data_IF_607721888009
#
_entry.id   IF_607721888009
#
_cell.length_a   1.000
_cell.length_b   1.000
_cell.length_c   1.000
_cell.angle_alpha   90.00
_cell.angle_beta   90.00
_cell.angle_gamma   90.00
#
_symmetry.space_group_name_H-M   'P 1'
#
loop_
_entity.id
_entity.type
_entity.pdbx_description
1 polymer ?
#
# COMPACT_ATOMS: atom_id res chain seq x y z
N UNK A 1 -6.54 -46.35 -45.65
CA UNK A 1 -7.36 -47.17 -45.14
C UNK A 1 -8.47 -46.45 -44.15
N UNK A 2 -9.21 -46.60 -43.59
CA UNK A 2 -9.97 -47.02 -43.01
C UNK A 2 -9.71 -47.58 -41.68
N UNK A 3 -10.35 -47.10 -40.44
CA UNK A 3 -9.60 -46.90 -39.14
C UNK A 3 -8.56 -45.78 -38.38
N UNK A 4 -8.50 -45.04 -37.74
CA UNK A 4 -8.92 -44.17 -36.68
C UNK A 4 -9.38 -42.85 -36.98
N UNK A 5 -10.15 -42.06 -36.10
CA UNK A 5 -10.34 -40.68 -36.35
C UNK A 5 -8.93 -40.04 -36.06
N UNK A 6 -8.98 -39.27 -37.32
CA UNK A 6 -7.82 -38.10 -37.17
C UNK A 6 -8.17 -37.62 -35.55
N UNK A 7 -7.46 -37.50 -34.55
CA UNK A 7 -7.45 -37.30 -33.62
C UNK A 7 -6.95 -35.85 -34.04
N UNK A 8 -7.52 -34.68 -34.04
CA UNK A 8 -7.19 -33.49 -34.67
C UNK A 8 -5.65 -33.22 -33.42
N UNK A 9 -4.43 -33.45 -33.89
CA UNK A 9 -3.16 -32.68 -32.95
C UNK A 9 -3.35 -31.03 -32.56
N UNK A 10 -4.33 -30.39 -33.28
CA UNK A 10 -4.28 -29.21 -32.52
C UNK A 10 -5.42 -29.23 -31.43
N UNK A 11 -6.34 -29.69 -31.33
CA UNK A 11 -7.25 -30.15 -30.18
C UNK A 11 -6.70 -30.47 -28.82
N UNK A 12 -5.20 -31.58 -29.42
CA UNK A 12 -5.28 -32.03 -28.50
C UNK A 12 -4.13 -31.15 -27.98
N UNK A 13 -2.80 -30.66 -28.55
CA UNK A 13 -2.46 -29.58 -28.17
C UNK A 13 -2.89 -28.14 -27.13
N UNK A 14 -3.93 -28.12 -27.84
CA UNK A 14 -5.04 -26.53 -27.33
C UNK A 14 -5.30 -27.11 -25.24
N UNK A 15 -5.51 -28.71 -25.22
CA UNK A 15 -5.73 -29.19 -23.95
C UNK A 15 -4.36 -29.06 -23.17
N UNK A 16 -3.15 -28.78 -23.28
CA UNK A 16 -1.84 -28.74 -22.60
C UNK A 16 -2.03 -27.05 -22.47
N UNK A 17 -2.75 -26.61 -23.25
CA UNK A 17 -2.30 -25.11 -22.97
C UNK A 17 -3.02 -24.73 -21.68
N UNK A 18 -1.86 -24.50 -20.88
CA UNK A 18 -2.80 -23.80 -19.53
C UNK A 18 -2.68 -24.95 -18.39
N UNK A 19 -1.98 -26.15 -19.02
CA UNK A 19 -2.14 -27.38 -18.06
C UNK A 19 -0.88 -27.37 -17.22
N UNK A 20 -0.24 -27.60 -16.06
CA UNK A 20 1.11 -27.32 -15.36
C UNK A 20 1.47 -28.88 -15.65
N UNK A 21 2.25 -29.37 -15.82
CA UNK A 21 3.08 -30.83 -15.43
C UNK A 21 2.96 -31.62 -16.68
N UNK A 22 1.98 -31.06 -17.32
CA UNK A 22 1.68 -32.17 -18.56
C UNK A 22 3.23 -31.83 -19.93
N UNK A 23 3.13 -33.21 -20.38
CA UNK A 23 4.36 -33.16 -21.72
C UNK A 23 3.62 -33.46 -22.36
N UNK A 24 4.11 -32.77 -23.72
CA UNK A 24 3.19 -33.70 -24.96
C UNK A 24 4.24 -33.82 -25.98
N UNK A 25 4.85 -35.14 -26.52
CA UNK A 25 5.76 -35.11 -27.17
C UNK A 25 5.27 -35.47 -28.77
N UNK A 26 4.91 -34.59 -29.21
CA UNK A 26 4.92 -34.63 -30.74
C UNK A 26 6.12 -34.90 -31.83
N UNK A 27 5.85 -36.16 -32.28
CA UNK A 27 6.68 -36.00 -33.64
C UNK A 27 6.31 -35.14 -34.84
N UNK A 28 7.02 -34.09 -35.63
CA UNK A 28 6.73 -33.45 -36.25
C UNK A 28 7.45 -34.36 -37.58
N UNK A 29 6.37 -34.22 -38.75
CA UNK A 29 6.78 -35.20 -39.71
C UNK A 29 6.45 -33.76 -40.69
N UNK A 30 7.70 -33.19 -41.17
CA UNK A 30 7.76 -32.33 -42.70
C UNK A 30 7.51 -32.84 -43.70
N UNK A 31 6.50 -32.77 -44.65
CA UNK A 31 6.30 -33.47 -45.83
C UNK A 31 7.01 -32.42 -46.66
N UNK A 32 8.23 -32.83 -47.09
CA UNK A 32 8.94 -32.11 -48.32
C UNK A 32 8.38 -32.44 -49.35
N UNK A 33 8.15 -31.26 -50.22
CA UNK A 33 7.47 -32.18 -51.91
C UNK A 33 8.61 -32.51 -52.57
N UNK A 34 8.18 -33.42 -52.95
CA UNK A 34 8.91 -34.65 -52.95
C UNK A 34 9.94 -35.90 -53.02
N UNK A 35 9.37 -36.31 -51.45
CA UNK A 35 10.43 -36.95 -50.69
C UNK A 35 9.19 -37.97 -49.82
N UNK A 36 9.10 -39.21 -49.54
CA UNK A 36 8.42 -39.61 -48.08
C UNK A 36 8.53 -39.04 -47.01
N UNK A 37 7.48 -39.35 -46.43
CA UNK A 37 8.06 -38.58 -44.60
C UNK A 37 9.82 -38.99 -43.73
N UNK A 38 10.16 -38.18 -44.14
CA UNK A 38 11.47 -38.21 -43.18
C UNK A 38 11.36 -37.35 -41.93
N UNK A 39 11.76 -38.00 -41.05
CA UNK A 39 11.66 -37.54 -39.12
C UNK A 39 12.29 -36.37 -39.16
N UNK A 40 11.74 -35.01 -38.87
CA UNK A 40 12.31 -33.45 -38.51
C UNK A 40 13.10 -34.20 -37.02
N UNK A 41 14.20 -33.83 -37.08
CA UNK A 41 15.12 -33.91 -35.60
C UNK A 41 15.33 -32.88 -35.32
N UNK A 42 13.47 -31.92 -34.76
CA UNK A 42 13.54 -31.05 -34.05
C UNK A 42 12.99 -31.18 -33.16
N UNK A 43 13.72 -31.94 -32.11
CA UNK A 43 13.22 -31.82 -30.78
C UNK A 43 13.58 -30.53 -29.53
N UNK A 44 12.77 -29.64 -29.90
CA UNK A 44 12.73 -28.32 -29.38
C UNK A 44 11.76 -28.34 -28.04
N UNK A 45 12.11 -27.40 -27.04
CA UNK A 45 11.07 -27.63 -25.73
C UNK A 45 10.23 -26.15 -26.66
N UNK A 46 8.74 -26.51 -26.70
CA UNK A 46 7.98 -25.22 -26.37
C UNK A 46 7.20 -25.01 -25.53
N UNK A 47 7.29 -24.03 -25.02
CA UNK A 47 6.42 -23.45 -23.65
C UNK A 47 4.60 -23.14 -23.95
N UNK A 48 3.80 -23.93 -23.74
CA UNK A 48 2.44 -23.88 -24.10
C UNK A 48 2.26 -22.97 -23.10
N UNK A 49 2.34 -22.41 -21.78
CA UNK A 49 2.06 -21.96 -21.06
C UNK A 49 1.50 -20.34 -21.95
N UNK A 50 0.60 -19.86 -21.19
CA UNK A 50 -0.15 -18.27 -21.53
C UNK A 50 0.49 -17.22 -21.11
N UNK A 51 1.36 -16.55 -22.02
CA UNK A 51 1.80 -15.21 -21.31
C UNK A 51 1.25 -14.20 -20.57
N UNK A 52 1.29 -14.28 -19.06
CA UNK A 52 0.75 -13.23 -18.33
C UNK A 52 1.15 -12.40 -18.51
N UNK A 53 2.37 -11.57 -19.19
CA UNK A 53 3.24 -10.53 -18.77
C UNK A 53 2.09 -9.14 -18.72
N UNK A 54 1.13 -9.42 -19.60
CA UNK A 54 -0.14 -8.30 -19.92
C UNK A 54 -1.19 -8.31 -18.52
N UNK A 55 -1.05 -9.33 -17.85
CA UNK A 55 -1.98 -9.85 -16.81
C UNK A 55 -2.15 -8.43 -15.59
N UNK A 56 -1.21 -7.93 -15.58
CA UNK A 56 -0.66 -7.32 -14.59
C UNK A 56 -0.83 -7.08 -13.08
N UNK A 57 -0.20 -8.70 -12.50
CA UNK A 57 -0.54 -9.57 -11.59
C UNK A 57 0.40 -8.16 -10.46
N UNK A 58 1.41 -7.84 -10.93
CA UNK A 58 1.84 -6.92 -9.76
C UNK A 58 1.14 -5.64 -9.62
N UNK A 59 0.36 -4.87 -10.66
CA UNK A 59 -0.37 -4.22 -10.21
C UNK A 59 -1.57 -4.07 -9.29
N UNK A 60 -2.12 -4.96 -9.73
CA UNK A 60 -3.40 -5.74 -9.16
C UNK A 60 -2.89 -5.80 -7.14
N UNK A 61 -1.96 -6.89 -6.97
CA UNK A 61 -1.14 -7.04 -6.08
C UNK A 61 -1.08 -5.50 -5.01
N UNK A 62 -0.48 -4.68 -5.77
CA UNK A 62 0.09 -3.42 -4.66
C UNK A 62 -1.53 -2.48 -5.51
N UNK A 63 -1.90 -2.84 -5.73
CA UNK A 63 -3.50 -1.88 -5.29
C UNK A 63 -4.33 -2.71 -4.40
N UNK A 64 -4.28 -3.81 -4.19
CA UNK A 64 -4.92 -4.47 -3.53
C UNK A 64 -4.47 -4.14 -1.96
N UNK A 65 -3.31 -4.04 -1.90
CA UNK A 65 -2.79 -3.87 -0.64
C UNK A 65 -2.65 -2.28 -0.54
N UNK A 66 -2.48 -1.40 -1.01
CA UNK A 66 -3.65 -0.28 -0.94
C UNK A 66 -4.95 0.11 -0.28
N UNK A 67 -5.57 -0.44 -0.89
CA UNK A 67 -6.92 -0.71 -0.50
C UNK A 67 -7.03 -1.08 1.04
N UNK A 68 -6.39 -1.99 0.90
CA UNK A 68 -6.39 -3.17 2.19
C UNK A 68 -6.02 -1.91 3.82
N UNK A 69 -4.78 -1.67 3.50
CA UNK A 69 -4.46 -0.32 4.02
C UNK A 69 -5.37 0.77 4.42
N UNK A 70 -5.95 0.96 3.43
CA UNK A 70 -6.82 2.25 3.62
C UNK A 70 -7.81 1.59 4.57
N UNK A 71 -8.22 0.43 4.26
CA UNK A 71 -9.59 0.17 4.96
C UNK A 71 -8.94 0.27 6.67
N UNK A 72 -8.08 0.03 6.98
CA UNK A 72 -7.45 0.38 8.28
C UNK A 72 -6.79 2.00 8.51
N UNK A 73 -7.36 2.81 7.26
CA UNK A 73 -7.17 4.09 7.74
C UNK A 73 -4.93 4.01 7.50
N UNK A 74 -4.44 3.35 7.38
CA UNK A 74 -2.72 3.14 7.19
C UNK A 74 -2.80 3.70 5.86
N UNK A 75 -2.04 4.99 5.98
CA UNK A 75 -1.96 5.59 4.49
C UNK A 75 -1.06 4.39 3.80
N UNK A 76 -1.17 4.62 1.87
CA UNK A 76 -0.23 3.28 0.99
C UNK A 76 1.57 3.81 1.45
N UNK A 77 1.11 4.93 1.49
CA UNK A 77 2.76 5.98 1.51
C UNK A 77 3.73 5.25 2.96
N UNK A 78 2.86 4.95 3.69
CA UNK A 78 3.80 4.63 4.79
C UNK A 78 4.23 2.75 4.17
N UNK A 79 3.73 2.27 3.49
CA UNK A 79 4.75 0.82 2.61
C UNK A 79 5.60 1.57 1.40
N UNK A 80 5.86 2.84 1.26
CA UNK A 80 6.53 3.10 0.54
C UNK A 80 8.04 2.73 0.70
N UNK A 81 9.31 2.07 -0.20
CA UNK A 81 10.38 1.92 0.20
C UNK A 81 11.26 3.50 0.21
N UNK A 82 10.62 4.46 -0.43
CA UNK A 82 11.43 5.66 -0.47
C UNK A 82 10.29 6.48 0.03
N UNK A 83 9.87 5.91 1.28
CA UNK A 83 9.17 7.19 2.24
C UNK A 83 9.89 8.23 3.10
N UNK A 84 9.98 9.36 3.42
CA UNK A 84 10.95 10.03 3.99
C UNK A 84 10.65 10.01 5.45
N UNK A 85 11.41 9.86 6.60
CA UNK A 85 10.86 10.96 8.21
C UNK A 85 9.65 11.77 8.07
N UNK A 86 9.58 13.00 7.66
CA UNK A 86 8.46 13.46 7.41
C UNK A 86 7.44 12.93 6.70
N UNK A 87 7.00 12.35 5.63
CA UNK A 87 6.33 11.73 5.79
C UNK A 87 5.61 11.03 6.47
N UNK A 88 6.40 10.19 6.89
CA UNK A 88 6.15 8.94 8.33
C UNK A 88 5.54 9.35 9.41
N UNK A 89 5.68 11.08 9.99
CA UNK A 89 5.37 11.55 10.79
C UNK A 89 3.89 11.69 10.88
N UNK A 90 3.39 12.42 9.53
CA UNK A 90 2.23 13.20 8.79
C UNK A 90 1.36 11.72 8.81
N UNK A 91 1.40 10.73 8.32
CA UNK A 91 0.99 9.55 8.01
C UNK A 91 0.99 8.80 9.66
N UNK A 92 1.88 9.19 10.58
CA UNK A 92 1.29 8.44 12.41
C UNK A 92 0.56 9.37 12.55
N UNK A 93 0.14 10.69 12.35
CA UNK A 93 -0.37 11.74 13.06
C UNK A 93 -2.05 11.77 12.19
N UNK A 94 -2.43 11.21 10.92
CA UNK A 94 -3.29 11.48 10.07
C UNK A 94 -3.88 9.66 11.41
N UNK A 95 -2.87 8.62 10.83
CA UNK A 95 -3.79 7.45 11.73
C UNK A 95 -4.33 7.30 13.26
N UNK A 96 -3.40 7.72 14.19
CA UNK A 96 -3.92 8.69 15.29
C UNK A 96 -5.13 9.43 15.55
N UNK A 97 -4.79 10.26 14.39
CA UNK A 97 -6.32 11.64 14.66
C UNK A 97 -7.48 10.89 14.37
N UNK A 98 -6.98 10.29 12.99
CA UNK A 98 -8.71 9.78 12.21
C UNK A 98 -8.95 8.54 12.82
N UNK A 99 -8.44 7.52 13.02
CA UNK A 99 -8.22 6.23 13.45
C UNK A 99 -8.61 5.77 14.85
N UNK A 100 -7.59 6.17 15.19
CA UNK A 100 -6.80 5.22 16.58
C UNK A 100 -7.73 6.31 17.76
N UNK A 101 -7.59 7.67 17.99
CA UNK A 101 -8.16 8.93 18.80
C UNK A 101 -9.22 8.42 18.86
N UNK A 102 -10.35 8.04 18.12
CA UNK A 102 -11.70 7.69 18.12
C UNK A 102 -11.98 6.63 18.80
N UNK A 103 -11.38 5.78 18.92
CA UNK A 103 -11.21 3.79 19.17
C UNK A 103 -10.78 4.11 20.42
N UNK A 104 -10.01 4.89 20.65
CA UNK A 104 -9.34 5.09 21.99
C UNK A 104 -10.30 5.77 23.17
N UNK A 105 -11.32 6.92 22.73
CA UNK A 105 -12.29 7.65 23.34
C UNK A 105 -13.42 6.46 23.67
N UNK A 106 -13.66 5.65 22.34
CA UNK A 106 -14.96 4.17 22.84
C UNK A 106 -14.48 3.49 23.80
N UNK A 107 -13.33 3.04 23.94
CA UNK A 107 -12.36 2.27 24.66
C UNK A 107 -12.17 2.79 25.90
N UNK A 108 -12.17 3.90 26.62
CA UNK A 108 -11.96 5.02 27.61
C UNK A 108 -13.55 5.36 27.96
N UNK A 109 -14.24 5.33 27.36
CA UNK A 109 -16.05 5.67 27.71
C UNK A 109 -16.71 4.08 28.47
N UNK A 110 -16.39 3.03 27.65
CA UNK A 110 -16.25 1.59 28.11
C UNK A 110 -15.74 1.13 29.45
N UNK A 111 -14.29 1.56 29.57
CA UNK A 111 -13.58 1.37 30.59
C UNK A 111 -14.14 2.34 32.15
N UNK A 112 -14.40 3.45 31.98
CA UNK A 112 -14.73 4.49 32.71
C UNK A 112 -15.80 3.52 33.60
N UNK A 113 -17.31 3.13 32.35
CA UNK A 113 -18.67 2.50 33.23
C UNK A 113 -18.02 1.14 34.07
N UNK A 114 -16.74 0.78 33.56
CA UNK A 114 -16.38 -0.67 34.15
C UNK A 114 -15.73 -0.13 35.24
N UNK A 115 -14.91 0.58 35.09
CA UNK A 115 -13.73 0.81 36.62
C UNK A 115 -14.46 1.99 37.54
N UNK A 116 -15.47 2.43 37.31
CA UNK A 116 -16.12 3.32 38.35
C UNK A 116 -15.12 4.26 38.60
N UNK A 117 -14.12 4.87 37.30
CA UNK A 117 -13.42 5.99 37.48
C UNK A 117 -13.51 6.50 36.22
N UNK A 118 -13.07 7.75 36.22
CA UNK A 118 -13.00 8.23 34.82
C UNK A 118 -11.47 7.91 34.50
N UNK A 119 -11.18 7.08 32.93
CA UNK A 119 -10.18 6.95 32.23
C UNK A 119 -10.01 7.78 31.01
N UNK A 120 -8.96 7.90 30.53
CA UNK A 120 -8.86 8.87 29.92
C UNK A 120 -7.63 8.18 28.46
N UNK A 121 -8.03 7.53 27.73
CA UNK A 121 -6.93 7.37 26.83
C UNK A 121 -6.04 8.09 25.62
N UNK A 122 -4.96 8.79 25.62
CA UNK A 122 -4.31 9.44 24.69
C UNK A 122 -3.01 8.74 23.95
N UNK A 123 -3.45 9.21 22.85
CA UNK A 123 -2.40 8.30 21.32
C UNK A 123 -1.71 9.46 21.00
N UNK A 124 -2.03 10.63 21.38
CA UNK A 124 -1.21 12.00 20.36
C UNK A 124 -0.34 12.25 20.86
N UNK A 125 -0.08 12.71 22.25
CA UNK A 125 0.94 13.17 23.13
C UNK A 125 1.77 12.43 22.91
N UNK A 126 2.30 11.01 22.98
CA UNK A 126 3.67 10.41 22.25
C UNK A 126 4.29 10.61 20.85
N UNK A 127 3.00 11.24 20.12
CA UNK A 127 3.59 11.57 18.92
C UNK A 127 4.06 13.06 18.87
N UNK A 128 3.63 13.57 19.99
CA UNK A 128 4.19 14.96 19.61
C UNK A 128 5.36 14.96 19.96
N UNK A 129 5.72 13.99 20.98
CA UNK A 129 7.17 13.28 21.56
C UNK A 129 8.36 13.61 20.76
N UNK A 130 7.73 12.96 19.48
CA UNK A 130 9.10 13.29 18.04
C UNK A 130 8.85 14.49 17.71
N UNK A 131 8.47 15.51 17.82
CA UNK A 131 8.50 16.99 17.34
C UNK A 131 9.03 17.74 18.07
N UNK A 132 9.80 17.88 19.43
CA UNK A 132 10.29 18.31 20.03
C UNK A 132 11.07 19.11 19.67
N UNK A 133 11.96 19.36 18.81
CA UNK A 133 12.63 20.26 17.50
C UNK A 133 11.72 21.06 16.93
N UNK A 134 10.65 21.34 16.24
CA UNK A 134 9.68 21.78 16.10
C UNK A 134 8.98 22.83 17.44
N UNK A 135 8.92 22.25 18.29
CA UNK A 135 8.08 22.65 19.10
C UNK A 135 9.28 23.73 19.98
N UNK A 136 10.54 23.28 20.45
CA UNK A 136 10.96 24.53 21.21
C UNK A 136 11.47 25.17 19.84
N UNK A 137 11.41 25.13 18.35
CA UNK A 137 11.71 26.24 17.54
C UNK A 137 10.24 27.08 17.56
N UNK A 138 9.12 26.90 17.59
CA UNK A 138 8.03 27.51 17.54
C UNK A 138 8.18 28.71 18.52
N UNK A 139 8.60 28.01 19.84
CA UNK A 139 8.40 28.18 21.33
C UNK A 139 9.41 29.85 20.85
N UNK A 140 11.23 29.64 20.71
CA UNK A 140 11.94 30.53 20.12
C UNK A 140 11.20 31.85 19.48
N UNK A 141 10.84 31.80 18.36
CA UNK A 141 9.93 32.36 17.29
C UNK A 141 8.80 33.10 18.01
N UNK A 142 8.03 32.45 19.01
CA UNK A 142 7.10 32.93 19.63
C UNK A 142 7.68 33.96 20.71
N UNK A 143 8.49 33.60 21.33
CA UNK A 143 9.00 34.53 22.42
C UNK A 143 9.60 35.63 21.60
N UNK A 144 10.52 35.28 20.53
CA UNK A 144 10.76 36.74 19.97
C UNK A 144 9.62 37.21 19.10
N UNK A 145 8.99 36.77 18.42
CA UNK A 145 7.76 37.72 18.09
C UNK A 145 7.05 38.68 19.43
N UNK A 146 6.92 38.19 20.42
CA UNK A 146 6.25 38.37 21.57
C UNK A 146 7.29 40.30 21.93
N UNK A 147 8.91 39.67 22.06
CA UNK A 147 9.81 40.92 22.20
C UNK A 147 9.03 41.60 21.23
N UNK A 148 9.53 41.72 19.88
CA UNK A 148 9.47 42.27 19.10
C UNK A 148 7.58 43.42 19.10
N UNK A 149 6.32 42.54 19.33
CA UNK A 149 5.39 42.90 19.81
C UNK A 149 5.27 43.98 20.68
N UNK A 150 6.16 43.82 21.68
CA UNK A 150 5.83 44.85 23.22
C UNK A 150 6.69 45.83 22.78
N UNK A 151 8.01 45.94 21.46
CA UNK A 151 8.84 46.68 21.05
C UNK A 151 7.81 47.96 20.40
N UNK A 152 6.93 47.66 19.84
CA UNK A 152 6.52 48.21 18.47
C UNK A 152 5.14 48.37 19.25
N UNK A 153 4.75 48.19 20.24
CA UNK A 153 3.53 48.71 20.76
C UNK A 153 2.26 47.42 20.65
N UNK A 154 2.62 46.17 19.73
CA UNK A 154 1.45 46.08 19.09
C UNK A 154 0.73 44.90 20.39
N UNK A 155 -0.87 45.24 20.44
CA UNK A 155 -1.24 44.17 21.16
C UNK A 155 -1.33 42.92 20.99
N UNK A 156 -0.05 41.42 21.37
CA UNK A 156 0.00 40.20 21.33
C UNK A 156 -1.24 39.00 21.15
N UNK A 157 -2.18 39.51 22.11
CA UNK A 157 -3.49 38.42 22.48
C UNK A 157 -4.22 38.43 20.95
N UNK A 158 -4.44 40.09 20.61
CA UNK A 158 -5.28 40.08 19.31
C UNK A 158 -4.45 38.80 18.00
N UNK A 159 -3.46 39.09 18.03
CA UNK A 159 -2.58 37.62 16.91
C UNK A 159 -2.66 36.37 17.35
N UNK A 160 -2.60 36.25 18.59
CA UNK A 160 -2.67 34.82 19.09
C UNK A 160 -4.00 34.32 19.22
N UNK A 161 -4.88 35.20 19.14
CA UNK A 161 -6.52 34.93 19.06
C UNK A 161 -6.74 34.13 17.37
N UNK A 162 -6.28 35.21 16.74
CA UNK A 162 -5.98 34.88 15.22
C UNK A 162 -5.75 33.79 14.42
N UNK A 163 -5.10 33.12 15.46
CA UNK A 163 -4.10 32.03 15.26
C UNK A 163 -4.45 30.58 16.44
N UNK A 164 -5.69 30.84 16.85
CA UNK A 164 -6.22 30.22 17.78
C UNK A 164 -5.28 29.15 19.07
N UNK A 165 -4.65 30.25 19.08
CA UNK A 165 -3.64 29.77 20.30
C UNK A 165 -4.09 29.90 22.13
N UNK A 166 -5.27 31.16 21.88
CA UNK A 166 -5.80 31.36 23.08
C UNK A 166 -6.27 31.01 24.21
N UNK A 167 -6.69 29.92 24.02
CA UNK A 167 -7.57 28.50 24.55
C UNK A 167 -6.91 27.84 25.27
N UNK A 168 -5.44 27.16 25.54
CA UNK A 168 -4.98 25.98 26.26
C UNK A 168 -3.83 26.36 27.44
N UNK A 169 -4.50 27.75 27.86
CA UNK A 169 -4.19 27.96 29.31
C UNK A 169 -4.65 27.60 30.20
#
# INVERSE_FOLDING_TARGET
MPETPETDLTDIARGFRGSRGRVLVRESVQVQAAGGPAPAQDWRANDLTPDLSKALLDKTLDQARDQINAAFGILPGLNNKATTGPMVREAQRHLASWTLQPMAEAMAEEATGKLGSAVTLDVMRPLQAFDAGGRARAITAIVGALAQAKEAGVDPDTALKLVDWGNEI
#
